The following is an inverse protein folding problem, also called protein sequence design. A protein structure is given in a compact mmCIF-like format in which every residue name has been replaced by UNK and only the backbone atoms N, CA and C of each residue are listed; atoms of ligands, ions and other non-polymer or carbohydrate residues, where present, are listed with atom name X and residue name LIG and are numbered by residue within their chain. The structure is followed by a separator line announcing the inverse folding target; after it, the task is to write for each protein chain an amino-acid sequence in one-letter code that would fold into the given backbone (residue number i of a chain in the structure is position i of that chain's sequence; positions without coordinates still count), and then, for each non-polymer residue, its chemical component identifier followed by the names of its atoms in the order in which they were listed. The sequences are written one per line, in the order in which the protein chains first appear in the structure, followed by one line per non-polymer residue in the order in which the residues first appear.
data_IF_191359778227
#
_entry.id   IF_191359778227
#
_cell.length_a   1.000
_cell.length_b   1.000
_cell.length_c   1.000
_cell.angle_alpha   90.00
_cell.angle_beta   90.00
_cell.angle_gamma   90.00
#
_symmetry.space_group_name_H-M   'P 1'
#
loop_
_entity.id
_entity.type
_entity.pdbx_description
1 polymer ?
#
# COMPACT_ATOMS: atom_id res chain seq x y z
N UNK A 1 3.75 -26.98 1.58
CA UNK A 1 3.69 -26.16 0.25
C UNK A 1 2.29 -26.68 -0.20
N UNK A 2 1.97 -25.07 -0.60
CA UNK A 2 0.67 -24.93 -1.05
C UNK A 2 0.66 -23.51 -1.70
N UNK A 3 1.35 -23.61 -2.97
CA UNK A 3 1.10 -22.65 -3.83
C UNK A 3 -0.49 -22.33 -4.44
N UNK A 4 -1.19 -21.83 -3.72
CA UNK A 4 -2.59 -21.24 -3.97
C UNK A 4 -2.23 -20.13 -5.01
N UNK A 5 -1.75 -20.10 -6.08
CA UNK A 5 -1.79 -19.09 -7.29
C UNK A 5 -3.51 -18.95 -7.87
N UNK A 6 -3.78 -18.63 -6.97
CA UNK A 6 -5.19 -18.24 -7.46
C UNK A 6 -5.48 -16.51 -7.83
N UNK A 7 -5.25 -16.43 -9.07
CA UNK A 7 -5.30 -15.06 -9.38
C UNK A 7 -6.39 -14.14 -8.84
N UNK A 8 -4.56 -13.29 -7.54
CA UNK A 8 -5.12 -12.57 -6.80
C UNK A 8 -6.26 -11.07 -7.60
N UNK A 9 -7.07 -10.85 -7.25
CA UNK A 9 -7.84 -9.94 -8.17
C UNK A 9 -7.02 -8.43 -8.06
N UNK A 10 -7.09 -8.02 -9.12
CA UNK A 10 -5.78 -6.91 -9.92
C UNK A 10 -6.26 -6.02 -8.57
N UNK A 11 -4.87 -5.26 -8.05
CA UNK A 11 -4.77 -3.99 -7.09
C UNK A 11 -6.34 -3.11 -7.41
N UNK A 12 -6.79 -2.05 -6.45
CA UNK A 12 -7.46 -1.22 -6.59
C UNK A 12 -6.51 0.85 -6.72
N UNK A 13 -6.87 1.37 -7.23
CA UNK A 13 -6.61 2.64 -6.99
C UNK A 13 -7.82 3.53 -6.77
N UNK A 14 -7.84 3.98 -4.99
CA UNK A 14 -8.71 4.99 -4.61
C UNK A 14 -8.23 5.95 -4.27
N UNK A 15 -8.86 7.33 -5.01
CA UNK A 15 -8.91 8.70 -4.50
C UNK A 15 -9.83 8.83 -3.15
N UNK A 16 -8.83 9.19 -1.59
CA UNK A 16 -9.17 9.60 -1.03
C UNK A 16 -8.97 11.39 -0.16
N UNK A 17 -9.48 11.69 0.05
CA UNK A 17 -9.67 13.29 0.73
C UNK A 17 -10.11 13.45 2.05
N UNK A 18 -10.58 12.51 2.78
CA UNK A 18 -11.27 12.64 4.28
C UNK A 18 -10.33 11.75 5.09
N UNK A 19 -10.08 12.04 6.48
CA UNK A 19 -9.62 11.60 6.95
C UNK A 19 -10.81 10.98 8.20
N UNK A 20 -11.67 11.00 8.04
CA UNK A 20 -13.04 9.62 8.65
C UNK A 20 -13.20 8.77 7.62
N UNK A 21 -12.13 8.77 6.59
CA UNK A 21 -12.10 7.43 5.41
C UNK A 21 -12.27 6.00 6.50
N UNK A 22 -12.46 4.67 6.84
CA UNK A 22 -12.21 3.83 7.21
C UNK A 22 -10.49 3.24 7.23
N UNK A 23 -10.07 3.18 5.42
CA UNK A 23 -9.02 2.84 5.04
C UNK A 23 -7.33 3.52 6.01
N UNK A 24 -7.91 4.60 5.84
CA UNK A 24 -6.85 6.04 6.76
C UNK A 24 -6.84 5.62 8.14
N UNK A 25 -8.18 5.88 8.82
CA UNK A 25 -8.28 5.24 10.42
C UNK A 25 -7.42 3.44 10.46
N UNK A 26 -7.53 2.66 9.83
CA UNK A 26 -6.87 1.07 9.91
C UNK A 26 -5.38 1.46 9.65
N UNK A 27 -4.87 2.58 8.84
CA UNK A 27 -3.37 2.50 8.52
C UNK A 27 -2.98 3.42 9.61
N UNK A 28 -3.58 4.17 10.41
CA UNK A 28 -2.74 5.06 11.76
C UNK A 28 -3.38 3.77 12.59
N UNK A 29 -4.05 3.17 13.03
CA UNK A 29 -3.84 1.83 13.43
C UNK A 29 -2.84 1.25 13.68
N UNK A 30 -1.94 1.14 12.52
CA UNK A 30 -0.78 0.39 12.59
C UNK A 30 0.34 1.20 13.56
N UNK A 31 0.57 2.24 14.36
CA UNK A 31 1.25 3.08 14.84
C UNK A 31 1.27 1.92 16.14
N UNK A 32 0.37 1.23 16.31
CA UNK A 32 0.18 0.62 17.79
C UNK A 32 0.39 -0.85 17.44
N UNK A 33 1.34 -1.30 18.49
CA UNK A 33 1.67 -2.72 18.68
C UNK A 33 0.41 -3.97 18.51
N UNK A 34 -0.75 -3.62 19.51
CA UNK A 34 -1.71 -4.27 19.33
C UNK A 34 -2.31 -5.09 17.49
N UNK A 35 -2.48 -3.65 17.26
CA UNK A 35 -3.35 -3.81 15.61
C UNK A 35 -1.89 -4.21 15.33
N UNK A 36 -0.52 -4.01 14.75
CA UNK A 36 0.04 -4.69 14.11
C UNK A 36 0.15 -6.17 14.25
N UNK A 37 0.16 -7.05 15.16
CA UNK A 37 -0.17 -8.02 15.73
C UNK A 37 -1.25 -8.73 15.41
N UNK A 38 -2.00 -8.03 15.32
CA UNK A 38 -3.62 -8.80 15.02
C UNK A 38 -3.41 -8.57 13.98
N UNK A 39 -3.11 -7.62 12.98
CA UNK A 39 -2.93 -7.50 11.61
C UNK A 39 -2.58 -8.62 10.43
N UNK A 40 -1.15 -8.81 11.24
CA UNK A 40 0.12 -8.74 10.76
C UNK A 40 1.28 -8.36 9.42
N UNK A 41 0.63 -6.82 9.90
CA UNK A 41 0.78 -5.96 9.33
C UNK A 41 1.78 -4.65 10.00
N UNK A 42 2.37 -3.78 8.93
CA UNK A 42 3.54 -2.88 9.90
C UNK A 42 3.54 -1.73 8.58
N UNK A 43 3.42 -0.86 8.76
CA UNK A 43 3.43 0.55 8.00
C UNK A 43 5.22 1.05 7.85
N UNK A 44 5.42 1.10 6.36
CA UNK A 44 6.78 1.81 6.20
C UNK A 44 6.68 3.16 5.54
N UNK A 45 7.69 4.03 5.43
CA UNK A 45 7.59 5.09 5.17
C UNK A 45 9.09 5.49 3.98
N UNK A 46 9.10 6.03 2.86
CA UNK A 46 9.82 6.57 1.95
C UNK A 46 9.65 5.14 0.76
N UNK A 47 10.05 6.21 -0.33
CA UNK A 47 10.10 5.58 -1.83
C UNK A 47 10.70 4.25 -2.06
N UNK A 48 12.21 4.46 -1.64
CA UNK A 48 13.44 3.71 -1.44
C UNK A 48 12.96 2.46 -0.75
N UNK A 49 12.43 2.46 0.64
CA UNK A 49 12.43 1.39 1.47
C UNK A 49 11.25 0.80 0.63
N UNK A 50 10.06 1.08 0.06
CA UNK A 50 8.81 0.57 -0.72
C UNK A 50 9.62 -0.04 -2.07
N UNK A 51 10.38 0.64 -2.87
CA UNK A 51 11.08 -0.27 -3.87
C UNK A 51 12.30 -1.28 -3.77
N UNK A 52 13.17 -1.34 -2.59
CA UNK A 52 13.44 -1.82 -2.47
C UNK A 52 12.75 -3.27 -1.73
N UNK A 53 11.49 -3.32 -1.12
CA UNK A 53 11.14 -4.12 -0.03
C UNK A 53 10.09 -5.00 -1.20
N UNK A 54 9.29 -4.54 -2.84
CA UNK A 54 8.99 -4.77 -3.70
C UNK A 54 10.07 -5.70 -4.46
N UNK A 55 11.43 -5.14 -4.83
CA UNK A 55 12.23 -5.84 -5.19
C UNK A 55 12.86 -7.13 -4.94
N UNK A 56 12.75 -7.51 -3.20
CA UNK A 56 12.49 -8.04 -2.52
C UNK A 56 11.75 -9.39 -2.49
N UNK A 57 10.37 -9.46 -2.94
CA UNK A 57 9.45 -9.57 -2.92
C UNK A 57 8.14 -10.07 -1.59
N UNK A 58 8.28 -8.42 -0.75
CA UNK A 58 7.78 -8.80 0.04
C UNK A 58 6.08 -8.14 -0.34
N UNK A 59 5.31 -8.99 0.56
CA UNK A 59 3.85 -8.49 -0.49
C UNK A 59 3.09 -7.35 0.27
N UNK A 60 3.01 -6.47 -0.53
CA UNK A 60 2.49 -5.22 -0.54
C UNK A 60 0.46 -5.44 -0.50
N UNK A 61 -0.27 -4.43 1.17
CA UNK A 61 -1.32 -4.67 1.12
C UNK A 61 -1.87 -2.97 0.77
N UNK A 62 -1.21 -2.09 1.01
CA UNK A 62 -1.43 -0.91 0.43
C UNK A 62 -0.23 0.09 0.68
N UNK A 63 -0.63 1.24 -0.87
CA UNK A 63 0.76 1.65 -1.43
C UNK A 63 -0.20 3.33 -0.75
N UNK A 64 0.32 4.36 -0.26
CA UNK A 64 -0.35 5.55 -0.25
C UNK A 64 0.79 6.85 -0.71
N UNK A 65 0.35 7.37 -1.37
CA UNK A 65 1.18 8.76 -2.01
C UNK A 65 -0.09 9.29 -1.87
N UNK A 66 0.41 11.13 -1.53
CA UNK A 66 0.19 12.32 -1.77
C UNK A 66 0.02 12.58 -3.19
N UNK A 67 -1.44 13.17 -3.67
CA UNK A 67 -1.46 13.62 -5.02
C UNK A 67 -0.60 14.28 -5.50
N UNK A 68 0.27 15.07 -5.03
CA UNK A 68 1.24 16.14 -5.18
C UNK A 68 2.55 14.78 -5.79
N UNK A 69 2.37 13.89 -5.67
CA UNK A 69 3.31 12.64 -6.18
C UNK A 69 2.89 12.09 -7.46
N UNK A 70 1.69 12.39 -7.89
CA UNK A 70 1.18 12.05 -9.32
C UNK A 70 2.04 13.06 -10.50
N UNK A 71 2.34 12.39 -11.62
CA UNK A 71 3.60 12.66 -12.38
C UNK A 71 5.04 12.39 -12.10
N UNK A 72 5.11 12.06 -10.94
CA UNK A 72 6.26 10.95 -10.31
C UNK A 72 6.36 9.83 -11.16
N UNK A 73 7.71 9.74 -11.99
CA UNK A 73 7.71 8.47 -12.94
C UNK A 73 8.06 7.09 -11.71
N UNK A 74 8.64 7.46 -10.85
CA UNK A 74 9.01 6.69 -9.58
C UNK A 74 7.94 6.17 -8.90
N UNK A 75 6.70 6.93 -8.28
CA UNK A 75 5.76 6.88 -7.96
C UNK A 75 5.05 5.79 -8.55
N UNK A 76 4.69 6.44 -9.83
CA UNK A 76 3.81 5.55 -10.64
C UNK A 76 4.29 4.11 -10.89
N UNK A 77 5.33 4.54 -11.18
CA UNK A 77 5.97 3.06 -11.38
C UNK A 77 5.84 1.82 -9.64
N UNK A 78 5.81 2.53 -8.98
CA UNK A 78 5.75 1.63 -7.47
C UNK A 78 4.17 1.29 -7.62
N UNK A 79 3.39 2.42 -7.75
CA UNK A 79 1.81 2.26 -7.63
C UNK A 79 1.09 0.62 -8.75
N UNK A 80 2.02 0.80 -10.11
CA UNK A 80 1.19 -0.10 -10.96
C UNK A 80 2.19 -1.08 -10.63
N UNK A 81 3.37 -1.45 -10.09
CA UNK A 81 3.51 -2.90 -9.52
C UNK A 81 2.93 -3.27 -7.66
N UNK A 82 2.45 -2.12 -7.26
CA UNK A 82 0.98 -2.98 -6.16
C UNK A 82 -0.04 -3.38 -6.50
N UNK A 83 -0.81 -2.68 -7.54
CA UNK A 83 -1.80 -3.05 -8.06
C UNK A 83 -1.52 -4.17 -8.65
N UNK A 84 -0.18 -5.02 -9.30
CA UNK A 84 -0.22 -5.76 -10.23
C UNK A 84 -0.31 -6.77 -9.02
N UNK A 85 0.48 -6.69 -7.69
CA UNK A 85 0.86 -7.47 -7.05
C UNK A 85 -0.85 -7.58 -6.00
N UNK A 86 -1.77 -7.26 -6.44
CA UNK A 86 -2.84 -7.48 -6.00
C UNK A 86 -3.40 -6.49 -4.86
N UNK A 87 -2.29 -4.97 -4.46
CA UNK A 87 -2.88 -4.21 -3.51
C UNK A 87 -3.27 -3.24 -3.61
N UNK A 88 -3.93 -2.41 -2.68
CA UNK A 88 -4.72 -1.01 -2.79
C UNK A 88 -3.23 -0.02 -2.93
N UNK A 89 -3.91 1.01 -4.28
CA UNK A 89 -3.56 2.41 -3.77
C UNK A 89 -3.87 3.27 -4.09
N UNK A 90 -3.80 4.24 -2.51
CA UNK A 90 -4.71 5.16 -1.84
C UNK A 90 -3.77 7.11 -2.71
N UNK A 91 -4.64 7.35 -3.49
CA UNK A 91 -4.11 8.45 -3.77
C UNK A 91 -4.90 9.30 -2.66
N UNK A 92 -4.23 10.40 -1.44
CA UNK A 92 -4.23 10.99 -0.61
C UNK A 92 -4.52 12.41 -0.90
N UNK A 93 -5.28 13.45 -0.04
CA UNK A 93 -5.05 14.95 -0.28
C UNK A 93 -4.03 15.07 0.94
N UNK A 94 -3.19 16.17 0.76
CA UNK A 94 -2.21 16.49 2.33
C UNK A 94 -3.66 16.84 2.92
#
# INVERSE_FOLDING_TARGET
MVAYDGHRPVGQVKEVTSLANPLVKDIKALALKKFRDQQNAFMAEGLKLVIDALDLGWSIRTLVFAKAGRGNAAVEKVAARTVAAGGTVLEVSE
#
